data_IF_195925122844
#
_entry.id   IF_195925122844
#
_cell.length_a   1.000
_cell.length_b   1.000
_cell.length_c   1.000
_cell.angle_alpha   90.00
_cell.angle_beta   90.00
_cell.angle_gamma   90.00
#
_symmetry.space_group_name_H-M   'P 1'
#
loop_
_entity.id
_entity.type
_entity.pdbx_description
1 polymer ?
#
# COMPACT_ATOMS: atom_id res chain seq x y z
N UNK A 1 3.22 -15.13 -23.90
CA UNK A 1 3.65 -13.44 -23.66
C UNK A 1 3.96 -13.16 -22.49
N UNK A 2 5.33 -12.07 -22.28
CA UNK A 2 6.05 -11.82 -21.09
C UNK A 2 4.81 -11.74 -20.08
N UNK A 3 4.82 -11.81 -19.02
CA UNK A 3 3.92 -12.04 -17.78
C UNK A 3 3.81 -10.99 -17.08
N UNK A 4 4.88 -10.14 -17.00
CA UNK A 4 5.21 -9.26 -15.78
C UNK A 4 5.29 -7.82 -16.49
N UNK A 5 5.06 -6.91 -15.75
CA UNK A 5 5.12 -5.07 -16.04
C UNK A 5 6.10 -4.92 -15.87
N UNK A 6 7.18 -4.90 -15.02
CA UNK A 6 8.48 -4.38 -14.76
C UNK A 6 8.14 -2.78 -14.78
N UNK A 7 9.39 -2.30 -15.47
CA UNK A 7 9.25 -0.45 -15.18
C UNK A 7 8.62 -0.09 -16.63
N UNK A 8 7.78 -0.93 -17.20
CA UNK A 8 6.59 0.17 -17.89
C UNK A 8 5.94 1.21 -17.36
N UNK A 9 6.05 1.26 -16.63
CA UNK A 9 5.09 2.83 -15.89
C UNK A 9 6.07 3.68 -15.32
N UNK A 10 7.07 3.77 -15.57
CA UNK A 10 8.52 4.34 -15.11
C UNK A 10 8.27 5.63 -15.06
N UNK A 11 7.71 5.97 -16.10
CA UNK A 11 7.44 6.98 -16.15
C UNK A 11 6.37 8.10 -16.02
N UNK A 12 5.80 7.29 -14.74
CA UNK A 12 4.97 7.68 -14.28
C UNK A 12 5.04 8.62 -12.83
N UNK A 13 6.24 8.55 -13.02
CA UNK A 13 7.62 8.74 -11.70
C UNK A 13 8.00 10.51 -12.16
N UNK A 14 8.13 10.90 -10.65
CA UNK A 14 8.00 12.76 -10.79
C UNK A 14 9.02 13.07 -9.65
N UNK A 15 9.81 14.43 -9.91
CA UNK A 15 10.45 14.38 -9.02
C UNK A 15 10.17 14.79 -7.63
N UNK A 16 10.33 14.14 -6.77
CA UNK A 16 9.98 13.87 -4.87
C UNK A 16 9.35 12.77 -4.66
N UNK A 17 9.58 12.14 -5.55
CA UNK A 17 8.75 10.58 -5.34
C UNK A 17 9.64 10.05 -4.82
N UNK A 18 9.38 8.41 -4.07
CA UNK A 18 10.33 8.09 -3.25
C UNK A 18 9.96 6.41 -3.61
N UNK A 19 11.62 5.49 -3.51
CA UNK A 19 11.51 4.21 -4.02
C UNK A 19 12.16 3.80 -3.20
N UNK A 20 12.20 2.40 -2.70
CA UNK A 20 13.29 1.78 -1.79
C UNK A 20 13.50 0.58 -2.47
N UNK A 21 15.12 0.57 -2.10
CA UNK A 21 16.06 -0.56 -2.66
C UNK A 21 15.85 -1.23 -1.05
N UNK A 22 15.43 -2.73 -1.26
CA UNK A 22 15.88 -3.93 -0.04
C UNK A 22 16.64 -4.80 -0.69
N UNK A 23 17.83 -4.58 0.55
CA UNK A 23 19.26 -5.80 0.27
C UNK A 23 19.58 -6.15 1.74
N UNK A 24 19.36 -7.62 1.33
CA UNK A 24 20.44 -7.97 3.34
C UNK A 24 19.58 -8.03 3.65
N UNK A 25 17.51 -7.07 4.01
CA UNK A 25 17.08 -7.05 4.69
C UNK A 25 17.57 -5.50 5.39
N UNK A 26 17.82 -4.71 5.22
CA UNK A 26 17.48 -3.60 4.79
C UNK A 26 17.39 -2.88 3.71
N UNK A 27 16.56 -1.62 4.26
CA UNK A 27 15.84 -1.24 3.25
C UNK A 27 16.30 0.43 3.45
N UNK A 28 16.38 1.19 1.97
CA UNK A 28 17.07 2.79 1.86
C UNK A 28 15.77 2.87 0.95
N UNK A 29 15.60 3.96 1.23
CA UNK A 29 14.77 5.56 0.44
C UNK A 29 15.63 6.09 -0.54
N UNK A 30 15.21 6.13 -1.43
CA UNK A 30 15.25 7.06 -2.42
C UNK A 30 14.39 8.28 -2.48
N UNK A 31 14.79 9.63 -3.48
CA UNK A 31 13.73 10.42 -3.13
C UNK A 31 14.17 11.09 -4.81
N UNK A 32 12.98 10.62 -5.61
CA UNK A 32 13.81 11.52 -7.21
C UNK A 32 14.18 12.37 -7.32
N UNK A 33 15.34 12.87 -7.95
CA UNK A 33 15.67 14.27 -8.07
C UNK A 33 15.78 14.48 -9.37
N UNK A 34 16.01 13.18 -10.71
CA UNK A 34 16.05 13.69 -11.96
C UNK A 34 15.54 12.63 -12.67
N UNK A 35 15.08 13.38 -14.17
CA UNK A 35 14.52 12.11 -14.96
C UNK A 35 14.86 12.72 -15.93
N UNK A 36 16.09 11.62 -16.93
CA UNK A 36 16.57 12.39 -18.14
C UNK A 36 16.12 11.44 -19.42
N UNK A 37 16.34 11.50 -20.57
CA UNK A 37 16.32 10.10 -22.13
C UNK A 37 17.58 10.51 -22.55
N UNK A 38 17.58 9.72 -22.79
CA UNK A 38 19.71 9.82 -23.24
C UNK A 38 19.51 8.45 -24.50
N UNK A 39 20.10 8.60 -25.36
CA UNK A 39 20.65 7.77 -26.25
C UNK A 39 21.72 6.64 -25.74
N UNK A 40 21.15 5.41 -26.26
CA UNK A 40 21.91 4.15 -25.73
C UNK A 40 23.45 4.05 -25.42
N UNK A 41 24.38 5.09 -26.35
CA UNK A 41 25.33 4.92 -26.31
C UNK A 41 26.32 5.94 -25.74
N UNK A 42 25.29 6.87 -24.96
CA UNK A 42 25.27 8.27 -23.70
C UNK A 42 25.59 7.23 -22.76
N UNK A 43 26.79 7.18 -21.91
CA UNK A 43 27.05 6.42 -20.86
C UNK A 43 27.83 7.25 -20.01
N UNK A 44 27.88 9.05 -19.57
CA UNK A 44 28.31 9.73 -19.01
C UNK A 44 27.91 9.76 -17.65
N UNK A 45 26.42 9.21 -17.42
CA UNK A 45 25.74 9.46 -16.16
C UNK A 45 26.46 8.15 -15.53
N UNK A 46 26.63 7.19 -15.83
CA UNK A 46 27.33 6.02 -15.62
C UNK A 46 28.18 6.28 -14.58
N UNK A 47 29.29 7.43 -13.99
CA UNK A 47 29.85 8.28 -13.83
C UNK A 47 29.52 8.78 -12.46
N UNK A 48 30.32 8.35 -11.40
CA UNK A 48 29.89 8.32 -9.80
C UNK A 48 30.12 9.76 -9.69
N UNK A 49 29.37 10.38 -9.18
CA UNK A 49 29.01 11.59 -8.33
C UNK A 49 29.75 11.73 -7.38
N UNK A 50 31.01 12.76 -7.06
CA UNK A 50 31.57 12.62 -5.83
C UNK A 50 30.94 13.09 -4.61
N UNK A 51 30.64 12.66 -3.14
CA UNK A 51 29.86 12.38 -2.22
C UNK A 51 28.30 12.76 -2.26
N UNK A 52 27.94 12.07 -3.51
CA UNK A 52 26.68 11.22 -3.15
C UNK A 52 26.32 10.07 -3.11
N UNK A 53 24.85 9.41 -2.72
CA UNK A 53 24.65 8.33 -2.69
C UNK A 53 23.14 8.12 -3.47
N UNK A 54 23.43 7.92 -5.30
CA UNK A 54 22.26 7.80 -5.98
C UNK A 54 22.29 6.21 -6.62
N UNK A 55 20.88 6.08 -6.73
CA UNK A 55 20.36 5.13 -7.46
C UNK A 55 19.62 5.67 -8.95
N UNK A 56 19.84 4.83 -9.97
CA UNK A 56 18.99 5.09 -10.92
C UNK A 56 18.21 4.03 -11.76
N UNK A 57 17.11 4.44 -12.47
CA UNK A 57 16.22 3.23 -12.41
C UNK A 57 16.39 3.51 -14.33
N UNK A 58 16.69 2.74 -14.84
CA UNK A 58 16.84 2.59 -16.32
C UNK A 58 15.95 1.33 -16.94
N UNK A 59 15.10 1.83 -18.19
CA UNK A 59 14.21 1.07 -18.95
C UNK A 59 14.27 1.56 -20.21
N UNK A 60 13.75 1.41 -21.56
CA UNK A 60 14.13 1.63 -22.68
C UNK A 60 12.33 2.51 -22.81
N UNK A 61 12.96 3.54 -23.53
CA UNK A 61 11.94 4.80 -23.99
C UNK A 61 12.45 4.95 -25.49
N UNK A 62 11.43 5.31 -26.20
CA UNK A 62 9.78 5.78 -26.47
C UNK A 62 8.95 3.88 -25.88
N UNK A 63 7.96 3.82 -25.25
CA UNK A 63 7.26 2.83 -24.84
C UNK A 63 7.03 2.44 -26.26
N UNK A 64 7.48 0.58 -26.42
CA UNK A 64 7.47 -0.02 -27.55
C UNK A 64 8.16 0.29 -28.98
N UNK A 65 9.20 1.45 -29.13
CA UNK A 65 10.07 2.21 -30.02
C UNK A 65 12.00 1.49 -29.25
N UNK A 66 11.81 1.82 -27.66
CA UNK A 66 12.88 1.50 -27.31
C UNK A 66 14.34 2.18 -27.80
N UNK A 67 14.33 3.33 -28.17
CA UNK A 67 15.54 3.48 -29.53
C UNK A 67 16.95 4.42 -28.12
N UNK A 68 16.01 4.56 -27.40
CA UNK A 68 16.54 5.54 -25.75
C UNK A 68 16.46 5.32 -25.11
N UNK A 69 16.55 5.76 -23.91
CA UNK A 69 17.23 5.22 -22.40
C UNK A 69 16.62 6.36 -21.57
N UNK A 70 15.08 5.83 -20.61
CA UNK A 70 14.97 6.93 -19.46
C UNK A 70 15.57 6.25 -18.34
N UNK A 71 16.27 7.54 -17.52
CA UNK A 71 16.74 7.42 -16.55
C UNK A 71 15.94 8.15 -15.41
N UNK A 72 15.65 7.19 -14.02
CA UNK A 72 14.99 7.89 -12.81
C UNK A 72 16.13 8.11 -11.97
N UNK A 73 16.68 8.88 -12.00
CA UNK A 73 17.57 9.11 -10.40
C UNK A 73 17.33 9.62 -9.02
N UNK A 74 17.56 8.96 -8.23
CA UNK A 74 17.18 9.09 -6.87
C UNK A 74 18.38 9.31 -6.03
N UNK A 75 18.46 10.32 -5.15
CA UNK A 75 19.55 10.49 -4.15
C UNK A 75 18.94 10.03 -2.64
N UNK A 76 19.51 9.32 -1.93
CA UNK A 76 19.63 8.85 -0.62
C UNK A 76 18.93 9.66 0.45
N UNK A 77 17.84 9.43 0.73
CA UNK A 77 16.92 10.21 1.96
C UNK A 77 16.96 9.00 3.00
N UNK A 78 16.78 9.11 4.65
CA UNK A 78 16.51 8.81 5.95
C UNK A 78 15.53 7.62 5.65
N UNK A 79 15.42 6.85 5.64
CA UNK A 79 14.22 5.51 5.69
C UNK A 79 13.17 6.16 7.03
N UNK A 80 12.22 6.61 6.71
CA UNK A 80 11.52 6.58 8.24
C UNK A 80 10.32 5.31 8.15
N UNK A 81 10.56 4.85 8.94
CA UNK A 81 9.79 3.67 9.49
C UNK A 81 8.24 4.27 9.57
N UNK A 82 7.10 4.50 8.49
CA UNK A 82 6.02 4.62 9.28
C UNK A 82 5.30 3.59 9.94
N UNK A 83 5.18 3.28 11.63
CA UNK A 83 4.80 2.01 11.79
C UNK A 83 2.94 1.77 11.83
N UNK A 84 2.52 2.73 10.58
CA UNK A 84 0.73 2.63 10.31
C UNK A 84 0.86 1.62 9.17
N UNK A 85 2.12 1.26 8.44
CA UNK A 85 1.79 -0.22 7.53
C UNK A 85 1.39 -1.13 7.87
N UNK A 86 2.21 -1.47 9.29
CA UNK A 86 2.21 -2.53 9.89
C UNK A 86 0.93 -3.21 10.43
N UNK A 87 0.25 -2.48 11.01
CA UNK A 87 -0.53 -2.27 11.78
C UNK A 87 -1.78 -2.79 10.90
N UNK A 88 -2.10 -1.62 10.00
CA UNK A 88 -3.41 -1.52 9.23
C UNK A 88 -4.47 -2.50 8.80
N UNK A 89 -3.36 -3.38 7.75
CA UNK A 89 -3.81 -4.51 6.97
C UNK A 89 -4.65 -6.17 7.91
N UNK A 90 -4.15 -5.90 9.10
CA UNK A 90 -4.97 -6.83 10.04
C UNK A 90 -6.40 -5.86 10.94
N UNK A 91 -5.88 -4.65 10.84
CA UNK A 91 -7.25 -4.07 11.88
C UNK A 91 -8.01 -4.18 10.88
N UNK A 92 -8.37 -3.25 9.60
CA UNK A 92 -8.99 -2.81 8.76
C UNK A 92 -10.09 -3.91 8.47
N UNK A 93 -9.24 -5.19 8.13
CA UNK A 93 -10.29 -6.60 7.75
C UNK A 93 -10.93 -6.89 9.28
N UNK A 94 -10.24 -6.62 10.46
CA UNK A 94 -10.89 -7.52 11.08
C UNK A 94 -12.34 -6.33 11.74
N UNK A 95 -12.35 -5.37 11.76
CA UNK A 95 -13.09 -4.60 12.49
C UNK A 95 -14.52 -4.26 11.26
N UNK A 96 -14.23 -5.16 10.17
CA UNK A 96 -14.97 -4.87 9.44
C UNK A 96 -15.69 -6.23 9.49
N UNK A 97 -15.35 -7.73 10.00
CA UNK A 97 -15.70 -8.69 10.07
C UNK A 97 -16.46 -8.55 11.66
N UNK A 98 -16.48 -8.13 12.28
CA UNK A 98 -16.68 -7.62 13.97
C UNK A 98 -18.12 -7.15 13.51
N UNK A 99 -18.33 -5.70 12.40
CA UNK A 99 -19.12 -4.85 12.20
C UNK A 99 -20.08 -5.63 11.66
N UNK A 100 -20.14 -6.58 10.87
CA UNK A 100 -21.19 -7.44 9.90
C UNK A 100 -21.81 -8.35 11.09
N UNK A 101 -21.42 -9.33 11.87
CA UNK A 101 -22.10 -10.01 12.75
C UNK A 101 -22.34 -8.85 14.39
N UNK A 102 -21.87 -7.89 14.20
CA UNK A 102 -22.54 -7.27 15.33
C UNK A 102 -24.19 -7.06 15.25
N UNK A 103 -24.77 -6.65 14.24
CA UNK A 103 -26.38 -5.92 14.06
C UNK A 103 -26.90 -7.10 13.98
N UNK A 104 -26.23 -8.55 13.91
CA UNK A 104 -27.36 -9.77 14.11
C UNK A 104 -27.31 -10.20 15.23
N UNK A 105 -26.20 -10.25 16.10
CA UNK A 105 -26.30 -10.62 17.70
C UNK A 105 -27.31 -9.15 18.23
N UNK A 106 -27.17 -8.11 18.39
CA UNK A 106 -28.26 -7.26 18.91
C UNK A 106 -29.20 -7.32 18.75
N UNK A 107 -29.83 -8.07 17.33
CA UNK A 107 -31.87 -8.03 17.00
C UNK A 107 -31.69 -8.91 17.66
N UNK A 108 -31.36 -10.70 17.93
CA UNK A 108 -31.40 -11.73 18.35
C UNK A 108 -31.88 -11.48 20.02
N UNK A 109 -30.71 -10.31 20.92
CA UNK A 109 -30.73 -10.03 22.28
C UNK A 109 -32.37 -9.23 22.37
N UNK A 110 -32.37 -8.25 21.56
CA UNK A 110 -33.92 -7.80 21.69
C UNK A 110 -35.41 -8.72 21.54
N UNK A 111 -34.91 -9.23 20.11
CA UNK A 111 -36.16 -10.21 20.35
C UNK A 111 -36.11 -11.61 21.57
N UNK A 112 -34.92 -11.74 22.18
CA UNK A 112 -34.89 -13.11 23.71
C UNK A 112 -35.71 -12.02 24.46
N UNK A 113 -35.41 -10.79 24.78
CA UNK A 113 -35.66 -9.59 25.86
C UNK A 113 -37.35 -9.40 25.87
N UNK A 114 -37.80 -9.11 24.32
CA UNK A 114 -39.15 -8.98 24.47
C UNK A 114 -40.32 -10.12 24.60
N UNK A 115 -39.95 -11.44 23.93
CA UNK A 115 -40.31 -12.57 24.48
C UNK A 115 -40.54 -13.49 26.01
N UNK A 116 -39.69 -12.79 26.71
CA UNK A 116 -39.23 -13.13 28.15
C UNK A 116 -40.03 -12.13 28.76
N UNK A 117 -40.45 -10.80 28.35
CA UNK A 117 -41.51 -9.89 28.76
C UNK A 117 -42.80 -9.89 28.81
N UNK A 118 -43.18 -10.65 27.43
CA UNK A 118 -44.65 -10.77 27.05
C UNK A 118 -44.63 -12.47 27.93
N UNK A 119 -43.66 -13.27 27.82
CA UNK A 119 -43.89 -14.67 29.17
C UNK A 119 -44.25 -14.44 30.45
N UNK A 120 -43.25 -13.47 30.84
CA UNK A 120 -43.64 -12.91 32.31
C UNK A 120 -45.04 -12.14 32.48
N UNK A 121 -45.38 -11.69 31.65
CA UNK A 121 -46.24 -10.61 31.58
C UNK A 121 -47.84 -11.97 31.63
N UNK A 122 -48.09 -12.48 30.68
CA UNK A 122 -48.47 -14.00 30.79
C UNK A 122 -48.41 -14.60 32.00
N UNK A 123 -47.10 -15.19 31.80
CA UNK A 123 -47.10 -15.83 33.64
C UNK A 123 -47.66 -15.32 34.84
N UNK A 124 -47.45 -13.72 34.89
CA UNK A 124 -47.93 -12.85 35.94
C UNK A 124 -50.23 -13.20 35.84
N UNK A 125 -50.28 -13.20 34.56
CA UNK A 125 -51.75 -12.99 34.39
C UNK A 125 -52.11 -14.14 34.60
N UNK A 126 -51.57 -15.57 34.55
CA UNK A 126 -52.33 -16.81 34.72
C UNK A 126 -52.21 -17.34 35.65
N UNK A 127 -51.70 -16.43 36.75
CA UNK A 127 -51.53 -16.76 38.52
C UNK A 127 -52.25 -15.75 39.33
N UNK A 128 -53.14 -14.78 38.43
CA UNK A 128 -53.75 -13.76 39.17
C UNK A 128 -55.83 -13.87 38.82
N UNK A 129 -55.70 -14.96 37.94
CA UNK A 129 -56.88 -15.88 37.85
C UNK A 129 -57.14 -17.25 39.06
#
# INVERSE_FOLDING_TARGET
LPSAKMFRDLNELQKGDQFFVQVLGETYAYEVEGIDVVEPHQTEWLEMEENKDQVTLLTCDPYMINTHRMLVTGERVPYEIEEASVNKTVSDKAEDLLIEHLYLTILLVIISITILIIFMVKYRKRNRE
#
